data_IF_659319862884
#
_entry.id   IF_659319862884
#
_cell.length_a   1.000
_cell.length_b   1.000
_cell.length_c   1.000
_cell.angle_alpha   90.00
_cell.angle_beta   90.00
_cell.angle_gamma   90.00
#
_symmetry.space_group_name_H-M   'P 1'
#
loop_
_entity.id
_entity.type
_entity.pdbx_description
1 polymer ?
#
# COMPACT_ATOMS: atom_id res chain seq x y z
N UNK A 1 -14.34 -18.44 -25.65
CA UNK A 1 -15.37 -19.34 -24.98
C UNK A 1 -14.05 -20.14 -24.19
N UNK A 2 -14.33 -20.22 -22.62
CA UNK A 2 -13.73 -20.81 -21.51
C UNK A 2 -14.33 -22.25 -21.03
N UNK A 3 -13.88 -23.20 -21.47
CA UNK A 3 -13.75 -24.76 -20.96
C UNK A 3 -13.53 -24.97 -19.41
N UNK A 4 -14.73 -24.32 -18.73
CA UNK A 4 -14.42 -25.09 -16.99
C UNK A 4 -14.03 -26.36 -16.54
N UNK A 5 -14.12 -27.12 -17.22
CA UNK A 5 -14.04 -28.33 -16.78
C UNK A 5 -12.44 -28.90 -17.43
N UNK A 6 -11.68 -28.32 -18.74
CA UNK A 6 -10.48 -28.61 -19.26
C UNK A 6 -9.85 -27.65 -19.54
N UNK A 7 -10.05 -26.35 -19.06
CA UNK A 7 -9.25 -24.94 -18.74
C UNK A 7 -8.80 -24.55 -20.32
N UNK A 8 -9.46 -25.12 -21.16
CA UNK A 8 -9.17 -24.74 -22.60
C UNK A 8 -9.82 -23.64 -22.69
N UNK A 9 -8.93 -22.94 -23.24
CA UNK A 9 -9.57 -21.69 -24.24
C UNK A 9 -9.86 -21.35 -25.16
N UNK A 10 -10.98 -21.02 -26.34
CA UNK A 10 -10.72 -20.74 -27.37
C UNK A 10 -11.75 -20.13 -28.10
N UNK A 11 -10.97 -18.90 -29.00
CA UNK A 11 -11.25 -17.45 -29.15
C UNK A 11 -12.18 -17.81 -31.02
N UNK A 12 -13.26 -17.29 -31.05
CA UNK A 12 -13.72 -17.07 -32.12
C UNK A 12 -13.75 -15.98 -32.77
N UNK A 13 -14.09 -15.59 -33.98
CA UNK A 13 -13.43 -14.59 -34.71
C UNK A 13 -15.15 -14.63 -35.20
N UNK A 14 -16.06 -13.20 -35.41
CA UNK A 14 -17.50 -13.57 -35.76
C UNK A 14 -17.07 -12.82 -37.03
N UNK A 15 -17.24 -13.00 -38.56
CA UNK A 15 -17.18 -12.78 -40.00
C UNK A 15 -18.21 -12.70 -40.54
N UNK A 16 -18.52 -11.52 -41.32
CA UNK A 16 -19.77 -11.25 -41.91
C UNK A 16 -19.27 -12.08 -43.45
N UNK A 17 -20.81 -12.54 -43.85
CA UNK A 17 -20.26 -13.01 -45.07
C UNK A 17 -21.00 -12.14 -46.29
N UNK A 18 -19.82 -11.37 -47.17
CA UNK A 18 -19.77 -10.88 -48.20
C UNK A 18 -19.08 -11.29 -49.25
N UNK A 19 -19.51 -10.86 -50.91
CA UNK A 19 -19.86 -11.15 -52.22
C UNK A 19 -17.75 -11.18 -52.35
N UNK A 20 -17.58 -10.28 -52.02
CA UNK A 20 -16.44 -9.67 -52.03
C UNK A 20 -15.71 -8.85 -50.58
N UNK A 21 -14.69 -10.11 -50.01
CA UNK A 21 -14.10 -9.53 -48.99
C UNK A 21 -13.09 -8.46 -48.90
N UNK A 22 -12.89 -7.48 -48.63
CA UNK A 22 -11.99 -5.88 -48.04
C UNK A 22 -11.36 -6.23 -47.08
N UNK A 23 -12.48 -6.48 -45.96
CA UNK A 23 -11.90 -6.56 -44.35
C UNK A 23 -11.13 -7.92 -44.50
N UNK A 24 -10.30 -8.48 -44.42
CA UNK A 24 -10.27 -9.97 -44.11
C UNK A 24 -10.13 -10.47 -42.66
N UNK A 25 -10.27 -9.42 -42.35
CA UNK A 25 -10.38 -9.85 -40.36
C UNK A 25 -11.90 -9.42 -40.09
N UNK A 26 -13.05 -9.08 -40.53
CA UNK A 26 -14.27 -9.13 -40.04
C UNK A 26 -15.18 -9.54 -41.41
N UNK A 27 -14.52 -9.94 -42.34
CA UNK A 27 -15.12 -10.67 -43.60
C UNK A 27 -14.79 -12.25 -43.76
N UNK A 28 -15.90 -12.40 -44.91
CA UNK A 28 -15.64 -13.29 -45.47
C UNK A 28 -16.65 -13.90 -46.55
N UNK A 29 -15.37 -14.33 -47.55
CA UNK A 29 -16.39 -14.60 -49.02
C UNK A 29 -17.66 -15.56 -48.78
N UNK A 30 -18.80 -15.76 -49.36
CA UNK A 30 -19.51 -16.72 -48.94
C UNK A 30 -18.97 -17.91 -49.64
N UNK A 31 -18.12 -18.27 -50.44
CA UNK A 31 -17.44 -19.51 -51.14
C UNK A 31 -16.77 -19.97 -49.85
N UNK A 32 -16.02 -19.10 -49.02
CA UNK A 32 -15.14 -19.88 -48.21
C UNK A 32 -16.11 -19.91 -46.73
N UNK A 33 -17.18 -19.18 -46.42
CA UNK A 33 -18.36 -19.45 -45.64
C UNK A 33 -18.98 -21.08 -46.14
N UNK A 34 -19.26 -20.96 -47.54
CA UNK A 34 -19.95 -22.34 -47.69
C UNK A 34 -18.91 -23.15 -47.58
N UNK A 35 -17.61 -23.76 -47.63
CA UNK A 35 -16.61 -24.35 -47.37
C UNK A 35 -16.70 -24.60 -45.81
N UNK A 36 -17.22 -24.45 -45.26
CA UNK A 36 -17.40 -24.11 -43.29
C UNK A 36 -18.93 -25.11 -43.47
N UNK A 37 -19.56 -24.26 -43.74
CA UNK A 37 -21.16 -24.95 -43.81
C UNK A 37 -21.66 -24.08 -45.29
N UNK A 38 -22.10 -25.64 -45.62
CA UNK A 38 -22.98 -25.05 -47.02
C UNK A 38 -24.11 -24.34 -46.82
N UNK A 39 -24.86 -23.98 -45.52
CA UNK A 39 -26.26 -23.34 -45.70
C UNK A 39 -26.13 -21.94 -45.02
N UNK A 40 -24.35 -21.53 -45.09
CA UNK A 40 -24.25 -20.26 -44.98
C UNK A 40 -24.68 -19.19 -46.72
N UNK A 41 -25.32 -18.11 -46.56
CA UNK A 41 -25.89 -17.06 -47.16
C UNK A 41 -25.28 -15.51 -46.68
N UNK A 42 -25.51 -14.80 -48.10
CA UNK A 42 -25.01 -13.59 -47.63
C UNK A 42 -25.52 -12.84 -46.31
N UNK A 43 -24.76 -11.81 -46.07
CA UNK A 43 -25.17 -11.42 -44.81
C UNK A 43 -25.09 -12.02 -43.40
N UNK A 44 -24.71 -13.31 -43.28
CA UNK A 44 -24.74 -14.27 -42.09
C UNK A 44 -23.86 -13.75 -41.76
N UNK A 45 -23.38 -14.59 -40.42
CA UNK A 45 -22.33 -14.13 -39.37
C UNK A 45 -21.86 -15.80 -39.15
N UNK A 46 -20.41 -15.69 -39.26
CA UNK A 46 -19.64 -17.12 -39.29
C UNK A 46 -19.14 -16.79 -38.19
N UNK A 47 -19.10 -17.81 -37.53
CA UNK A 47 -17.68 -18.04 -35.97
C UNK A 47 -16.62 -18.90 -36.58
N UNK A 48 -15.48 -18.11 -36.82
CA UNK A 48 -14.47 -19.27 -37.27
C UNK A 48 -13.37 -19.04 -36.19
N UNK A 49 -12.87 -20.30 -35.56
CA UNK A 49 -11.90 -20.64 -34.62
C UNK A 49 -10.88 -20.19 -34.74
N UNK A 50 -10.68 -18.39 -34.26
CA UNK A 50 -8.38 -18.09 -34.06
C UNK A 50 -7.83 -18.34 -33.55
N UNK A 51 -8.10 -19.64 -32.56
CA UNK A 51 -7.55 -19.83 -31.58
C UNK A 51 -5.83 -19.50 -31.53
N UNK A 52 -4.79 -18.51 -31.13
CA UNK A 52 -3.71 -18.43 -31.58
C UNK A 52 -2.40 -19.87 -30.69
N UNK A 53 -1.81 -20.20 -31.85
CA UNK A 53 -1.06 -21.59 -30.85
C UNK A 53 -0.14 -21.37 -29.62
N UNK A 54 -0.11 -19.57 -29.47
CA UNK A 54 0.41 -19.16 -27.80
C UNK A 54 -0.33 -18.30 -27.07
N UNK A 55 -1.83 -18.58 -27.36
CA UNK A 55 -3.04 -18.17 -26.35
C UNK A 55 -2.88 -18.26 -24.87
N UNK A 56 -2.48 -20.33 -24.86
CA UNK A 56 -2.84 -20.00 -23.23
C UNK A 56 -1.29 -20.09 -22.98
N UNK A 57 0.01 -19.50 -23.64
CA UNK A 57 1.10 -18.95 -23.10
C UNK A 57 1.15 -17.80 -22.31
N UNK A 58 0.12 -16.69 -22.97
CA UNK A 58 0.21 -15.19 -22.93
C UNK A 58 -1.62 -15.19 -22.07
N UNK A 59 -2.32 -16.08 -22.32
CA UNK A 59 -3.29 -15.97 -21.11
C UNK A 59 -2.31 -16.53 -19.41
N UNK A 60 -2.11 -17.15 -19.34
CA UNK A 60 -1.47 -17.99 -18.16
C UNK A 60 -0.47 -16.73 -17.37
N UNK A 61 0.25 -16.01 -18.58
CA UNK A 61 1.54 -14.56 -17.86
C UNK A 61 0.85 -13.59 -17.45
N UNK A 62 -0.27 -13.59 -18.11
CA UNK A 62 -1.54 -12.32 -17.93
C UNK A 62 -2.27 -12.32 -16.84
N UNK A 63 -2.95 -13.57 -16.68
CA UNK A 63 -3.38 -14.72 -14.98
C UNK A 63 -2.37 -14.19 -14.12
N UNK A 64 -1.06 -14.95 -14.58
CA UNK A 64 0.11 -14.42 -13.24
C UNK A 64 0.05 -13.41 -12.84
N UNK A 65 0.32 -12.52 -13.91
CA UNK A 65 0.44 -10.69 -13.80
C UNK A 65 -1.00 -10.27 -12.72
N UNK A 66 -2.19 -10.76 -13.39
CA UNK A 66 -3.02 -10.14 -12.32
C UNK A 66 -3.10 -10.66 -10.95
N UNK A 67 -3.11 -12.05 -10.79
CA UNK A 67 -2.75 -12.51 -9.18
C UNK A 67 -1.77 -12.08 -8.77
N UNK A 68 -0.52 -12.23 -8.73
CA UNK A 68 0.62 -11.07 -8.26
C UNK A 68 0.00 -9.32 -8.17
N UNK A 69 -0.60 -8.69 -8.83
CA UNK A 69 -0.52 -7.75 -8.53
C UNK A 69 -1.88 -7.76 -7.43
N UNK A 70 -3.16 -8.21 -7.34
CA UNK A 70 -3.89 -8.52 -6.29
C UNK A 70 -3.41 -9.07 -4.98
N UNK A 71 -2.15 -9.86 -5.06
CA UNK A 71 -1.88 -10.41 -4.10
C UNK A 71 -1.03 -8.89 -2.81
N UNK A 72 -0.20 -8.47 -4.10
CA UNK A 72 0.47 -6.75 -3.62
C UNK A 72 -0.25 -5.75 -3.35
N UNK A 73 -1.59 -5.63 -3.70
CA UNK A 73 -2.63 -4.92 -3.52
C UNK A 73 -3.12 -5.23 -1.71
N UNK A 74 -3.22 -6.46 -1.82
CA UNK A 74 -3.76 -6.94 -0.62
C UNK A 74 -2.88 -7.13 0.46
N UNK A 75 -1.36 -7.13 0.36
CA UNK A 75 -0.50 -6.47 1.86
C UNK A 75 -0.42 -5.43 1.84
N UNK A 76 -0.65 -4.71 1.02
CA UNK A 76 -0.28 -3.18 0.46
C UNK A 76 -1.57 -2.64 1.92
N UNK A 77 -2.82 -3.01 1.42
CA UNK A 77 -4.30 -2.95 2.63
C UNK A 77 -3.93 -3.19 3.67
N UNK A 78 -3.11 -4.21 4.01
CA UNK A 78 -2.75 -4.83 5.66
C UNK A 78 -1.61 -3.90 5.95
N UNK A 79 -0.97 -3.72 5.49
CA UNK A 79 0.04 -2.56 5.84
C UNK A 79 -0.92 -1.26 6.36
N UNK A 80 -1.29 -0.88 5.35
CA UNK A 80 -1.50 0.40 5.75
C UNK A 80 -3.08 0.38 7.05
N UNK A 81 -3.40 -0.93 7.11
CA UNK A 81 -4.81 -0.66 8.32
C UNK A 81 -3.70 -0.59 9.46
N UNK A 82 -2.69 -1.62 8.95
CA UNK A 82 -1.65 -1.73 10.79
C UNK A 82 -1.59 -0.75 11.12
N UNK A 83 -1.04 0.38 10.56
CA UNK A 83 -0.11 1.65 10.37
C UNK A 83 -1.18 2.60 10.96
N UNK A 84 -2.24 3.12 10.09
CA UNK A 84 -3.55 4.03 10.16
C UNK A 84 -3.99 3.66 11.74
N UNK A 85 -4.06 2.40 12.32
CA UNK A 85 -4.37 2.38 13.77
C UNK A 85 -3.69 2.69 14.80
N UNK A 86 -2.22 2.58 14.12
CA UNK A 86 -1.56 3.32 15.13
C UNK A 86 -0.82 4.94 14.79
N UNK A 87 -1.64 5.74 14.11
CA UNK A 87 -1.71 6.40 14.05
C UNK A 87 -1.80 7.42 15.94
N UNK A 88 -1.46 8.37 15.90
CA UNK A 88 -0.69 9.21 17.24
C UNK A 88 -0.26 8.18 18.41
N UNK A 89 0.70 7.09 17.51
CA UNK A 89 1.02 6.65 18.69
C UNK A 89 2.83 6.46 18.01
N UNK A 90 3.32 5.86 19.05
CA UNK A 90 5.12 5.82 18.57
C UNK A 90 5.51 4.50 17.97
N UNK A 91 6.42 4.46 16.43
CA UNK A 91 7.03 3.39 16.50
C UNK A 91 8.71 3.40 16.15
N UNK A 92 9.46 2.06 16.58
CA UNK A 92 10.79 2.25 16.07
C UNK A 92 10.96 1.80 14.90
N UNK A 93 11.96 2.20 14.42
CA UNK A 93 13.05 1.62 12.96
C UNK A 93 14.08 2.19 12.84
N UNK A 94 15.16 1.63 11.66
CA UNK A 94 15.73 1.25 11.51
C UNK A 94 16.45 3.10 10.17
N UNK A 95 16.86 4.03 10.25
CA UNK A 95 17.01 4.83 8.78
C UNK A 95 17.96 3.95 8.39
N UNK A 96 17.10 4.17 7.05
CA UNK A 96 17.86 3.06 5.75
C UNK A 96 18.48 4.00 4.92
N UNK A 97 18.10 5.49 4.71
CA UNK A 97 18.41 6.38 3.92
C UNK A 97 18.21 7.41 4.07
N UNK A 98 18.79 8.30 3.35
CA UNK A 98 18.94 9.92 3.59
C UNK A 98 18.94 10.56 1.90
N UNK A 99 17.67 11.26 1.69
CA UNK A 99 17.44 12.05 0.20
C UNK A 99 16.85 12.66 0.48
N UNK A 100 16.92 14.28 -0.39
CA UNK A 100 16.49 15.30 -0.14
C UNK A 100 16.36 16.53 1.03
N UNK A 101 17.52 15.68 1.98
CA UNK A 101 16.88 16.08 3.56
C UNK A 101 15.92 15.66 4.57
N UNK A 102 15.49 14.33 4.27
CA UNK A 102 14.25 13.66 4.45
C UNK A 102 15.20 12.66 4.71
N UNK A 103 14.54 11.93 6.15
CA UNK A 103 15.12 10.37 6.63
C UNK A 103 14.20 9.58 6.43
N UNK A 104 14.46 8.68 5.89
CA UNK A 104 13.68 7.36 5.43
C UNK A 104 14.18 6.36 6.36
N UNK A 105 12.95 6.01 7.31
CA UNK A 105 13.23 4.61 8.38
C UNK A 105 11.96 3.73 7.78
N UNK A 106 13.10 2.46 7.79
CA UNK A 106 12.65 1.24 7.57
C UNK A 106 11.54 0.71 9.10
N UNK A 107 10.34 0.37 8.60
CA UNK A 107 9.46 -0.56 9.79
C UNK A 107 9.61 -1.47 9.57
N UNK A 108 10.37 -2.56 9.16
CA UNK A 108 10.18 -3.91 8.11
C UNK A 108 9.56 -4.26 7.46
N UNK A 109 8.26 -3.79 7.59
CA UNK A 109 6.94 -4.18 6.44
C UNK A 109 6.55 -2.66 5.49
N UNK A 110 7.20 -1.33 5.96
CA UNK A 110 6.59 -0.36 5.10
C UNK A 110 7.74 0.79 5.63
N UNK A 111 7.88 2.11 5.00
CA UNK A 111 8.72 2.81 5.13
C UNK A 111 8.11 4.08 5.75
N UNK A 112 8.74 4.72 6.73
CA UNK A 112 8.40 6.22 7.23
C UNK A 112 9.10 6.75 6.45
N UNK A 113 8.45 8.24 6.65
CA UNK A 113 9.39 9.47 5.98
C UNK A 113 8.98 10.65 7.09
N UNK A 114 10.23 11.23 7.38
CA UNK A 114 10.44 11.57 8.74
C UNK A 114 10.99 13.63 7.40
N UNK A 115 9.94 14.40 7.27
CA UNK A 115 10.82 15.37 6.55
C UNK A 115 11.41 16.45 7.41
N UNK A 116 11.85 17.29 6.81
CA UNK A 116 12.87 18.38 7.34
C UNK A 116 12.24 19.06 8.86
N UNK A 117 11.50 19.77 8.21
CA UNK A 117 10.09 20.61 8.94
C UNK A 117 10.29 19.45 10.56
N UNK A 118 10.44 18.18 10.54
CA UNK A 118 9.81 17.20 11.40
C UNK A 118 10.84 16.72 12.22
N UNK A 119 12.07 16.93 11.70
CA UNK A 119 13.05 16.64 12.28
C UNK A 119 13.57 17.40 13.24
N UNK A 120 14.54 17.14 14.37
CA UNK A 120 14.89 18.15 15.88
C UNK A 120 16.27 18.79 14.90
N UNK A 121 16.45 20.23 15.27
CA UNK A 121 17.49 20.68 14.77
C UNK A 121 18.79 20.47 15.69
N UNK A 122 19.81 19.89 15.16
CA UNK A 122 20.90 19.59 15.54
C UNK A 122 21.08 18.41 16.42
N UNK A 123 19.64 17.16 15.62
CA UNK A 123 19.63 15.96 16.15
C UNK A 123 20.39 15.65 14.62
N UNK A 124 21.55 14.41 14.96
CA UNK A 124 22.55 13.28 14.08
C UNK A 124 21.31 12.69 13.32
N UNK A 125 21.04 12.27 12.04
CA UNK A 125 21.09 11.08 11.54
C UNK A 125 21.86 10.27 10.68
N UNK A 126 21.83 8.87 11.40
CA UNK A 126 23.05 7.98 10.92
C UNK A 126 22.67 6.99 10.36
N UNK A 127 22.94 6.22 9.03
CA UNK A 127 22.46 4.96 8.61
C UNK A 127 22.59 4.46 10.28
N UNK A 128 21.51 3.14 9.79
CA UNK A 128 21.22 1.83 10.36
C UNK A 128 20.92 2.01 12.24
N UNK A 129 20.91 4.11 12.41
CA UNK A 129 20.31 4.22 13.92
C UNK A 129 19.08 3.53 14.29
N UNK A 130 18.66 2.88 15.08
CA UNK A 130 17.37 2.80 15.42
C UNK A 130 16.94 3.74 16.10
N UNK A 131 15.57 4.23 15.50
CA UNK A 131 15.36 5.19 16.59
C UNK A 131 13.25 5.25 16.71
N UNK A 132 13.14 5.80 17.77
CA UNK A 132 11.72 5.92 18.04
C UNK A 132 11.31 7.15 17.45
N UNK A 133 9.23 7.12 16.96
CA UNK A 133 9.15 8.01 15.84
C UNK A 133 7.99 8.42 16.84
N UNK A 134 6.74 9.92 16.11
CA UNK A 134 5.94 9.84 16.30
C UNK A 134 4.57 9.23 15.24
N UNK A 135 3.82 8.77 14.99
CA UNK A 135 2.61 8.74 13.52
C UNK A 135 2.18 9.94 13.59
N UNK A 136 2.04 10.58 12.68
CA UNK A 136 1.55 11.62 12.20
C UNK A 136 0.42 11.49 11.86
N UNK A 137 0.45 10.49 10.44
CA UNK A 137 -0.50 10.62 9.28
C UNK A 137 -0.14 9.07 8.83
N UNK A 138 -1.27 8.36 8.52
CA UNK A 138 -0.81 7.30 7.01
C UNK A 138 -0.97 7.58 5.52
N UNK A 139 -0.96 8.05 4.36
CA UNK A 139 -1.51 8.06 3.33
C UNK A 139 -1.46 6.85 2.63
N UNK A 140 -2.17 6.67 1.88
CA UNK A 140 -2.39 6.24 0.80
C UNK A 140 -1.53 6.59 -0.60
N UNK A 141 -0.56 5.70 -1.50
CA UNK A 141 -0.46 6.24 -2.52
C UNK A 141 -0.18 4.96 -3.69
N UNK A 142 0.02 5.55 -4.44
CA UNK A 142 0.32 4.69 -6.06
C UNK A 142 1.69 3.32 -5.46
N UNK A 143 2.23 3.90 -5.13
CA UNK A 143 3.46 3.27 -4.74
C UNK A 143 3.17 2.11 -3.69
N UNK A 144 2.41 2.15 -2.74
CA UNK A 144 1.57 2.08 -1.53
C UNK A 144 1.46 2.98 -0.08
N UNK A 145 1.35 2.50 1.12
CA UNK A 145 1.70 3.33 2.05
C UNK A 145 2.51 3.82 2.34
N UNK A 146 2.44 5.56 2.71
CA UNK A 146 3.05 6.18 3.07
C UNK A 146 2.85 7.10 4.42
N UNK A 147 3.99 6.54 5.59
CA UNK A 147 3.94 6.35 6.88
C UNK A 147 4.66 8.26 7.09
N UNK A 148 4.13 9.33 7.33
CA UNK A 148 4.52 9.98 8.40
C UNK A 148 4.80 10.62 9.44
N UNK A 149 6.15 11.08 10.01
CA UNK A 149 6.76 10.30 11.39
C UNK A 149 7.29 11.82 11.51
N UNK A 150 7.15 12.25 12.87
CA UNK A 150 7.84 13.35 13.54
C UNK A 150 8.79 12.90 14.68
N UNK A 151 9.97 13.69 14.93
CA UNK A 151 10.37 14.15 15.73
C UNK A 151 10.11 15.12 16.95
N UNK A 152 9.46 16.37 16.50
CA UNK A 152 9.41 17.11 16.82
C UNK A 152 8.12 17.82 17.34
N UNK A 153 7.03 17.14 17.39
CA UNK A 153 5.41 16.37 18.20
C UNK A 153 5.33 16.12 19.13
N UNK A 154 4.45 17.49 20.05
CA UNK A 154 4.30 17.03 21.59
C UNK A 154 4.05 15.61 21.98
N UNK A 155 3.06 14.79 20.97
CA UNK A 155 2.50 13.48 21.21
C UNK A 155 4.11 12.31 21.55
N UNK A 156 5.29 12.55 20.45
CA UNK A 156 6.05 11.37 20.90
C UNK A 156 6.66 11.74 22.33
N UNK A 157 6.70 13.07 22.89
CA UNK A 157 7.34 13.01 24.59
C UNK A 157 6.38 11.99 25.50
N UNK A 158 4.25 12.28 25.13
CA UNK A 158 3.67 12.08 25.76
C UNK A 158 3.89 10.47 25.87
N UNK A 159 3.78 10.07 24.44
CA UNK A 159 3.76 8.54 24.47
C UNK A 159 5.01 7.58 25.13
N UNK A 160 6.31 8.29 24.99
CA UNK A 160 7.61 7.81 25.52
C UNK A 160 7.34 8.28 27.30
N UNK A 161 6.78 9.18 27.53
CA UNK A 161 6.32 8.69 29.16
C UNK A 161 5.65 7.73 29.36
N UNK A 162 4.43 7.67 28.65
CA UNK A 162 3.44 6.70 28.78
C UNK A 162 4.01 5.24 28.59
N UNK A 163 5.29 4.80 27.79
CA UNK A 163 6.16 3.40 28.03
C UNK A 163 7.29 3.37 29.33
N UNK A 164 8.08 4.51 29.77
CA UNK A 164 9.33 4.50 30.23
C UNK A 164 8.54 5.00 32.08
N UNK A 165 7.26 5.43 32.15
CA UNK A 165 6.85 5.78 33.38
C UNK A 165 5.66 4.53 33.77
N UNK A 166 6.27 3.96 34.99
CA UNK A 166 5.32 2.83 35.66
C UNK A 166 3.87 3.51 36.05
N UNK A 167 3.81 4.68 36.33
CA UNK A 167 2.50 5.58 37.28
C UNK A 167 1.68 5.83 35.89
N UNK A 168 2.33 6.22 35.04
CA UNK A 168 1.50 6.92 33.49
C UNK A 168 0.95 5.83 33.05
N UNK A 169 1.62 4.31 32.94
CA UNK A 169 1.12 3.28 32.02
C UNK A 169 0.07 2.81 32.76
N UNK A 170 -0.14 3.04 34.68
CA UNK A 170 -0.96 2.24 34.87
C UNK A 170 -1.89 2.84 35.21
N UNK A 171 -1.95 4.47 34.87
CA UNK A 171 -3.24 5.04 34.93
C UNK A 171 -3.39 5.81 36.34
N UNK A 172 -2.04 5.85 37.20
CA UNK A 172 -2.23 6.56 38.51
C UNK A 172 -2.02 7.93 38.18
N UNK A 173 -0.37 8.37 37.13
CA UNK A 173 -0.43 9.50 37.56
C UNK A 173 -0.59 9.92 35.68
N UNK A 174 -1.41 11.24 35.51
CA UNK A 174 -2.08 11.70 33.73
C UNK A 174 -0.88 12.67 33.52
N UNK A 175 -0.43 12.64 32.18
CA UNK A 175 -0.23 13.68 31.88
C UNK A 175 -1.46 14.78 30.78
N UNK A 176 -1.42 15.90 31.83
CA UNK A 176 -2.74 17.08 31.24
C UNK A 176 -2.14 17.91 29.93
N UNK A 177 -0.95 17.99 30.34
CA UNK A 177 0.19 19.33 28.77
C UNK A 177 1.63 19.02 28.69
N UNK A 178 1.86 18.92 27.72
CA UNK A 178 2.99 18.91 27.16
C UNK A 178 3.42 20.37 26.34
N UNK A 179 4.69 21.16 26.77
CA UNK A 179 5.05 22.10 26.14
C UNK A 179 6.52 22.14 25.45
N UNK A 180 6.67 21.93 24.34
CA UNK A 180 8.04 21.65 23.57
C UNK A 180 8.26 22.51 23.00
N UNK A 181 10.33 23.02 23.27
CA UNK A 181 10.80 23.28 22.32
C UNK A 181 11.77 21.99 21.87
N UNK A 182 11.49 21.19 20.12
CA UNK A 182 12.35 20.66 20.02
C UNK A 182 13.44 20.48 19.92
N UNK A 183 14.22 19.33 20.79
CA UNK A 183 15.81 19.69 21.11
C UNK A 183 16.56 20.59 21.58
N UNK A 184 15.68 21.69 22.56
CA UNK A 184 15.85 22.32 23.83
C UNK A 184 15.09 21.65 24.98
N UNK A 185 14.15 21.95 25.19
CA UNK A 185 13.50 21.85 26.29
C UNK A 185 12.17 21.46 26.62
N UNK A 186 11.91 20.87 27.61
CA UNK A 186 10.45 20.71 27.60
C UNK A 186 9.70 20.54 28.88
N UNK A 187 8.07 20.88 28.90
CA UNK A 187 8.13 21.36 30.47
C UNK A 187 6.23 19.94 29.94
N UNK A 188 6.17 19.67 31.52
CA UNK A 188 5.09 18.28 30.63
C UNK A 188 3.84 19.44 32.65
N UNK A 189 2.77 19.24 32.24
CA UNK A 189 1.39 19.23 33.47
C UNK A 189 1.27 17.93 33.83
N UNK A 190 1.44 17.18 35.18
CA UNK A 190 1.38 15.95 35.46
C UNK A 190 0.62 15.94 36.23
N UNK A 191 -0.86 15.11 36.62
CA UNK A 191 -1.94 15.22 37.58
C UNK A 191 -1.79 13.69 38.07
N UNK A 192 -2.38 13.41 39.70
CA UNK A 192 -2.76 12.21 39.90
C UNK A 192 -4.29 12.77 41.03
N UNK A 193 -5.08 11.68 41.50
CA UNK A 193 -6.31 11.52 42.16
C UNK A 193 -5.73 11.14 43.75
N UNK A 194 -4.69 10.46 43.72
CA UNK A 194 -4.22 9.57 44.65
C UNK A 194 -3.27 10.73 45.20
N UNK A 195 -3.35 11.12 46.39
CA UNK A 195 -2.71 11.82 47.79
C UNK A 195 -1.11 11.38 47.92
N UNK A 196 -1.20 10.05 47.42
CA UNK A 196 0.07 9.03 48.41
C UNK A 196 1.28 9.07 47.58
N UNK A 197 0.71 9.69 46.00
CA UNK A 197 1.61 9.46 44.89
C UNK A 197 2.37 11.49 44.15
N UNK A 198 3.36 10.90 44.50
CA UNK A 198 4.07 12.80 43.74
C UNK A 198 4.41 12.21 42.23
N UNK A 199 2.84 13.26 41.52
CA UNK A 199 3.01 12.86 40.55
C UNK A 199 4.28 13.83 39.72
N UNK A 200 4.87 14.38 40.38
CA UNK A 200 6.25 15.06 39.49
C UNK A 200 7.34 14.13 40.05
N UNK A 201 7.70 13.28 41.01
CA UNK A 201 8.61 12.96 41.31
C UNK A 201 8.53 11.32 40.42
N UNK A 202 7.08 10.54 40.08
CA UNK A 202 7.29 9.67 39.39
C UNK A 202 7.64 9.86 37.75
N UNK A 203 7.38 11.44 37.28
CA UNK A 203 8.48 11.31 36.48
C UNK A 203 9.84 11.78 35.87
#
# INVERSE_FOLDING_TARGET
DLNRTSGELHVYAQKHVVETAEDSANEITLEDARKIDPRYELDDIVEIEVTPKNFGRIAAQNAKQVVVQRIREAERGMVFEKYYNRENDIVTGVIQRMENRNVYIDLGKAEAVLTVGEQIPGEIYEYHDRMKTYILEVRKTSKGPQIMVSRTHPGLLKRLFELEVPEIHDGLVEIKSVAREPGMRSKIAVYTKDENIDPVGAC
#
